data_IF_797097081140
#
_entry.id   IF_797097081140
#
_cell.length_a   1.000
_cell.length_b   1.000
_cell.length_c   1.000
_cell.angle_alpha   90.00
_cell.angle_beta   90.00
_cell.angle_gamma   90.00
#
_symmetry.space_group_name_H-M   'P 1'
#
loop_
_entity.id
_entity.type
_entity.pdbx_description
1 polymer ?
#
# COMPACT_ATOMS: atom_id res chain seq x y z
N UNK A 1 8.50 9.79 11.90
CA UNK A 1 8.50 8.80 10.93
C UNK A 1 7.38 8.15 10.69
N UNK A 2 6.67 8.66 9.44
CA UNK A 2 5.31 8.27 9.54
C UNK A 2 5.33 6.44 9.52
N UNK A 3 4.50 5.85 10.14
CA UNK A 3 4.59 4.00 9.50
C UNK A 3 3.13 4.32 9.14
N UNK A 4 2.62 3.66 8.04
CA UNK A 4 1.96 3.44 7.26
C UNK A 4 0.47 3.02 7.93
N UNK A 5 -0.09 3.37 8.84
CA UNK A 5 -1.23 2.98 9.70
C UNK A 5 -2.67 3.85 9.27
N UNK A 6 -2.62 4.95 9.82
CA UNK A 6 -3.69 6.36 8.89
C UNK A 6 -3.56 6.18 7.01
N UNK A 7 -4.34 6.24 6.79
CA UNK A 7 -5.88 6.55 6.74
C UNK A 7 -6.64 5.33 6.94
N UNK A 8 -5.54 3.92 6.73
CA UNK A 8 -6.68 2.85 6.46
C UNK A 8 -7.30 2.41 8.02
N UNK A 9 -6.04 2.23 9.39
CA UNK A 9 -7.12 1.65 10.37
C UNK A 9 -8.11 2.78 10.56
N UNK A 10 -8.05 4.25 10.20
CA UNK A 10 -9.10 4.88 10.71
C UNK A 10 -10.28 4.55 10.34
N UNK A 11 -10.44 3.63 8.73
CA UNK A 11 -11.22 3.20 8.07
C UNK A 11 -12.14 2.00 8.61
N UNK A 12 -10.61 1.06 9.30
CA UNK A 12 -11.46 -0.40 9.78
C UNK A 12 -11.85 0.05 10.74
N UNK A 13 -11.48 1.13 11.77
CA UNK A 13 -12.03 1.29 13.07
C UNK A 13 -13.71 2.18 12.75
N UNK A 14 -13.90 2.48 11.92
CA UNK A 14 -15.20 3.30 11.44
C UNK A 14 -15.83 2.28 11.28
N UNK A 15 -15.51 1.60 10.28
CA UNK A 15 -16.11 0.09 10.12
C UNK A 15 -16.63 -1.20 11.39
N UNK A 16 -16.14 -1.13 12.02
CA UNK A 16 -15.88 -1.78 13.32
C UNK A 16 -17.77 -2.13 13.80
N UNK A 17 -18.48 -1.06 14.24
CA UNK A 17 -19.36 -0.90 14.66
C UNK A 17 -20.29 -1.65 13.84
N UNK A 18 -20.74 -1.30 12.33
CA UNK A 18 -21.55 -1.70 11.36
C UNK A 18 -21.14 -3.00 11.43
N UNK A 19 -20.07 -3.65 10.97
CA UNK A 19 -19.49 -4.98 10.93
C UNK A 19 -20.30 -5.76 12.47
N UNK A 20 -19.84 -5.42 13.73
CA UNK A 20 -20.51 -6.02 15.44
C UNK A 20 -21.84 -5.59 14.55
N UNK A 21 -22.92 -5.25 14.00
CA UNK A 21 -24.33 -5.25 13.96
C UNK A 21 -24.63 -6.57 12.96
N UNK A 22 -23.94 -6.86 12.12
CA UNK A 22 -23.94 -8.47 11.27
C UNK A 22 -23.56 -9.13 11.93
N UNK A 23 -22.83 -9.38 13.30
CA UNK A 23 -22.32 -10.25 14.22
C UNK A 23 -20.78 -10.48 13.33
N UNK A 24 -20.15 -10.08 13.04
CA UNK A 24 -19.04 -9.93 13.16
C UNK A 24 -17.66 -9.30 13.46
N UNK A 25 -17.33 -9.82 14.26
CA UNK A 25 -16.13 -9.28 15.10
C UNK A 25 -14.54 -8.78 14.32
N UNK A 26 -14.76 -7.63 13.97
CA UNK A 26 -13.08 -7.25 13.21
C UNK A 26 -12.07 -7.60 14.18
N UNK A 27 -11.02 -7.71 13.97
CA UNK A 27 -9.50 -7.67 14.65
C UNK A 27 -8.83 -7.07 13.71
N UNK A 28 -7.95 -5.68 14.29
CA UNK A 28 -6.83 -5.29 13.44
C UNK A 28 -5.77 -5.47 13.77
N UNK A 29 -4.80 -5.91 12.87
CA UNK A 29 -3.41 -6.57 12.30
C UNK A 29 -2.64 -5.55 12.07
N UNK A 30 -2.01 -4.56 12.71
CA UNK A 30 -1.23 -3.55 12.04
C UNK A 30 0.20 -4.54 11.96
N UNK A 31 0.75 -3.57 10.02
CA UNK A 31 2.10 -4.18 9.93
C UNK A 31 2.90 -3.25 9.58
N UNK A 32 4.36 -3.22 9.73
CA UNK A 32 5.05 -1.86 9.22
C UNK A 32 5.73 -2.00 7.60
N UNK A 33 5.40 -3.11 7.30
CA UNK A 33 5.65 -3.12 5.65
C UNK A 33 4.51 -3.29 4.73
N UNK A 34 4.77 -3.40 3.37
CA UNK A 34 4.20 -4.38 2.56
C UNK A 34 4.00 -5.46 1.88
N UNK A 35 4.91 -6.56 2.30
CA UNK A 35 5.39 -7.22 2.06
C UNK A 35 4.23 -8.33 2.79
N UNK A 36 4.75 -8.09 4.12
CA UNK A 36 3.99 -9.10 5.38
C UNK A 36 2.42 -9.30 5.18
N UNK A 37 2.03 -8.48 5.09
CA UNK A 37 0.14 -8.40 4.76
C UNK A 37 -0.24 -9.26 3.98
N UNK A 38 0.23 -9.48 2.58
CA UNK A 38 -0.23 -10.33 1.82
C UNK A 38 0.38 -11.78 1.83
N UNK A 39 1.81 -12.14 2.64
CA UNK A 39 2.20 -12.83 2.96
C UNK A 39 1.87 -13.85 4.45
N UNK A 40 0.84 -12.93 5.08
CA UNK A 40 0.28 -13.52 6.30
C UNK A 40 -1.29 -13.74 5.60
N UNK A 41 -1.83 -13.31 4.42
CA UNK A 41 -3.13 -13.43 3.80
C UNK A 41 -2.77 -14.65 3.31
N UNK A 42 -2.05 -15.16 2.28
CA UNK A 42 -1.41 -16.12 1.82
C UNK A 42 -1.18 -17.37 2.71
N UNK A 43 -1.26 -17.17 4.17
CA UNK A 43 -0.58 -18.12 4.90
C UNK A 43 -1.98 -18.58 5.79
N UNK A 44 -3.26 -17.71 5.61
CA UNK A 44 -4.35 -17.91 5.79
C UNK A 44 -3.92 -17.12 7.47
N UNK A 45 -3.08 -16.42 8.07
CA UNK A 45 -3.13 -16.04 9.26
C UNK A 45 -4.40 -15.05 9.68
N UNK A 46 -3.88 -13.94 8.52
CA UNK A 46 -5.43 -12.98 8.13
C UNK A 46 -6.10 -13.40 6.95
N UNK A 47 -7.24 -12.90 7.46
CA UNK A 47 -8.72 -13.30 6.54
C UNK A 47 -9.00 -12.29 5.01
N UNK A 48 -8.30 -10.60 5.52
CA UNK A 48 -8.49 -9.93 4.33
C UNK A 48 -7.13 -8.54 4.95
N UNK A 49 -6.66 -8.08 3.86
CA UNK A 49 -5.78 -6.92 3.97
C UNK A 49 -6.02 -5.93 3.38
N UNK A 50 -6.12 -4.26 3.91
CA UNK A 50 -6.18 -2.98 3.36
C UNK A 50 -5.28 -2.09 3.78
N UNK A 51 -4.27 -1.85 2.67
CA UNK A 51 -3.10 -1.17 2.23
C UNK A 51 -2.63 -1.08 1.07
N UNK A 52 -2.95 -1.73 -0.10
CA UNK A 52 -2.49 -1.77 -1.36
C UNK A 52 -2.94 -1.59 -2.79
N UNK A 53 -2.73 -1.16 -4.09
CA UNK A 53 -3.49 -1.22 -5.01
C UNK A 53 -3.47 -2.05 -6.06
N UNK A 54 -4.08 -2.34 -6.86
CA UNK A 54 -4.51 -3.20 -8.09
C UNK A 54 -3.00 -3.18 -8.31
N UNK A 55 -2.37 -3.07 -8.88
CA UNK A 55 -1.05 -3.37 -9.69
C UNK A 55 0.08 -3.85 -8.99
N UNK A 56 -0.17 -3.76 -7.30
CA UNK A 56 0.75 -4.12 -6.40
C UNK A 56 0.10 -5.06 -6.74
N UNK A 57 -0.78 -5.75 -5.86
CA UNK A 57 -1.16 -7.08 -5.51
C UNK A 57 -1.26 -8.16 -6.75
N UNK A 58 -1.49 -7.59 -8.05
CA UNK A 58 -1.25 -8.68 -9.27
C UNK A 58 -0.36 -9.06 -9.19
N UNK A 59 0.95 -8.02 -9.19
CA UNK A 59 2.46 -7.70 -8.90
C UNK A 59 2.97 -9.15 -8.01
N UNK A 60 2.44 -9.08 -6.68
CA UNK A 60 3.05 -9.37 -5.82
C UNK A 60 2.44 -11.14 -5.80
N UNK A 61 1.18 -11.58 -6.18
CA UNK A 61 0.49 -12.78 -6.56
C UNK A 61 1.47 -13.37 -7.53
N UNK A 62 1.83 -12.62 -8.76
CA UNK A 62 2.78 -13.39 -9.57
C UNK A 62 3.86 -13.57 -9.30
N UNK A 63 4.79 -12.47 -8.52
CA UNK A 63 5.86 -12.70 -7.73
C UNK A 63 6.08 -14.55 -6.47
N UNK A 64 4.89 -14.24 -5.74
CA UNK A 64 5.07 -14.93 -4.70
C UNK A 64 4.52 -16.10 -5.09
N UNK A 65 3.71 -16.61 -6.15
CA UNK A 65 2.54 -17.73 -6.41
C UNK A 65 1.64 -17.88 -5.28
N UNK A 66 1.12 -16.59 -4.82
CA UNK A 66 -0.61 -16.55 -3.98
C UNK A 66 -1.73 -16.14 -4.69
N UNK A 67 -2.77 -16.82 -4.35
CA UNK A 67 -3.50 -16.42 -5.03
C UNK A 67 -4.39 -15.07 -4.64
N UNK A 68 -4.33 -14.04 -4.70
CA UNK A 68 -4.94 -12.94 -4.19
C UNK A 68 -6.15 -12.26 -5.20
N UNK A 69 -7.18 -11.79 -4.67
CA UNK A 69 -8.48 -11.20 -5.43
C UNK A 69 -8.73 -10.32 -4.73
N UNK A 70 -8.70 -8.89 -5.67
CA UNK A 70 -9.65 -7.67 -4.67
C UNK A 70 -10.91 -7.71 -4.89
N UNK A 71 -11.43 -7.74 -3.12
CA UNK A 71 -13.14 -7.73 -3.17
C UNK A 71 -14.11 -6.83 -3.36
N UNK A 72 -12.77 -5.56 -3.37
CA UNK A 72 -13.80 -4.16 -3.97
C UNK A 72 -12.22 -2.78 -3.72
N UNK A 73 -13.13 -1.70 -4.53
CA UNK A 73 -12.53 -0.50 -4.45
C UNK A 73 -12.74 0.39 -3.08
N UNK A 74 -11.69 1.12 -2.05
CA UNK A 74 -12.09 1.28 -1.04
C UNK A 74 -12.02 2.59 -1.22
N UNK A 75 -10.66 3.45 -1.47
CA UNK A 75 -10.23 4.75 -1.57
C UNK A 75 -8.89 4.67 -2.46
N UNK A 76 -9.26 6.14 -3.19
CA UNK A 76 -8.18 6.74 -4.09
C UNK A 76 -7.00 7.76 -3.03
N UNK A 77 -5.49 7.35 -3.20
CA UNK A 77 -5.01 8.35 -2.39
C UNK A 77 -4.11 8.63 -3.98
N UNK A 78 -4.44 9.78 -4.53
CA UNK A 78 -3.51 10.47 -5.75
C UNK A 78 -1.61 10.33 -5.33
N UNK A 79 -1.19 10.31 -6.06
CA UNK A 79 0.50 10.62 -5.93
C UNK A 79 1.19 11.88 -6.18
N UNK A 80 1.90 12.39 -5.04
CA UNK A 80 1.93 13.68 -5.30
C UNK A 80 3.41 14.14 -5.49
N UNK A 81 3.93 14.97 -6.02
CA UNK A 81 5.30 15.42 -6.15
C UNK A 81 5.84 16.52 -4.88
N UNK A 82 6.64 16.49 -3.90
CA UNK A 82 6.94 17.23 -2.95
C UNK A 82 8.31 17.82 -2.75
N UNK A 83 8.14 18.88 -2.18
CA UNK A 83 9.50 19.48 -2.24
C UNK A 83 10.04 19.96 -1.20
N UNK A 84 11.40 20.40 -0.31
CA UNK A 84 11.61 21.30 0.28
C UNK A 84 12.54 22.46 0.10
N UNK A 85 12.44 22.40 -1.63
CA UNK A 85 13.20 23.29 -1.72
C UNK A 85 13.00 24.22 -2.73
N UNK A 86 11.73 24.09 -3.41
CA UNK A 86 11.32 24.63 -4.73
C UNK A 86 10.00 24.43 -4.26
N UNK A 87 8.61 25.44 -4.84
CA UNK A 87 7.63 25.82 -4.66
C UNK A 87 6.47 25.63 -5.92
N UNK A 88 6.91 25.82 -7.05
CA UNK A 88 6.66 25.02 -8.07
C UNK A 88 7.09 24.14 -9.25
N UNK A 89 6.67 23.96 -10.26
CA UNK A 89 7.49 22.65 -11.13
C UNK A 89 8.38 23.61 -11.95
N UNK A 90 7.64 25.13 -11.97
CA UNK A 90 8.46 25.77 -13.28
C UNK A 90 9.96 26.10 -12.13
N UNK A 91 10.31 25.72 -11.07
CA UNK A 91 12.07 25.83 -10.56
C UNK A 91 12.57 25.23 -10.72
N UNK A 92 12.02 23.98 -11.21
CA UNK A 92 12.79 22.64 -11.35
C UNK A 92 13.99 23.49 -12.42
N UNK A 93 15.44 23.63 -11.96
CA UNK A 93 16.24 23.48 -12.84
C UNK A 93 17.00 22.38 -13.80
N UNK A 94 17.59 22.44 -15.04
CA UNK A 94 18.59 21.35 -15.19
C UNK A 94 19.58 21.03 -14.24
N UNK A 95 19.70 19.55 -13.56
CA UNK A 95 20.43 18.95 -13.06
C UNK A 95 19.49 18.83 -11.64
N UNK A 96 18.79 19.44 -11.08
CA UNK A 96 17.88 18.72 -10.42
C UNK A 96 17.39 17.24 -10.17
N UNK A 97 17.91 16.69 -9.15
CA UNK A 97 17.47 15.17 -8.58
C UNK A 97 16.08 15.08 -8.06
N UNK A 98 15.54 14.13 -8.74
CA UNK A 98 14.15 13.45 -8.23
C UNK A 98 14.44 12.51 -7.48
N UNK A 99 14.02 11.97 -6.42
CA UNK A 99 13.52 10.42 -5.36
C UNK A 99 12.26 10.44 -5.66
N UNK A 100 12.01 9.19 -6.18
CA UNK A 100 11.07 8.11 -6.50
C UNK A 100 11.18 6.91 -5.69
N UNK A 101 10.06 6.91 -5.02
CA UNK A 101 9.80 5.22 -4.47
C UNK A 101 9.72 4.42 -5.36
N UNK A 102 10.17 3.07 -4.70
CA UNK A 102 10.34 1.59 -5.39
C UNK A 102 9.57 0.65 -5.12
N UNK A 103 8.90 -0.11 -5.37
CA UNK A 103 7.94 -0.84 -4.56
C UNK A 103 8.24 -2.08 -5.55
N UNK A 104 9.10 -2.49 -6.22
CA UNK A 104 10.03 -3.83 -7.15
C UNK A 104 10.61 -3.57 -7.93
N UNK A 105 11.59 -4.39 -8.02
CA UNK A 105 12.70 -4.43 -8.88
C UNK A 105 12.55 -4.55 -10.32
N UNK A 106 11.96 -3.83 -11.47
CA UNK A 106 12.55 -3.65 -12.53
C UNK A 106 13.97 -4.72 -13.06
N UNK A 107 13.74 -5.54 -13.65
CA UNK A 107 15.27 -6.30 -14.46
C UNK A 107 15.69 -5.14 -15.28
N UNK A 108 15.61 -3.60 -15.19
CA UNK A 108 15.81 -2.85 -15.34
C UNK A 108 17.25 -1.94 -16.14
N UNK A 109 17.54 -2.21 -14.77
CA UNK A 109 19.43 -1.94 -14.67
C UNK A 109 20.38 -2.96 -15.40
N UNK A 110 20.63 -2.80 -16.51
CA UNK A 110 22.10 -3.69 -17.01
C UNK A 110 22.76 -3.61 -15.94
N UNK A 111 23.17 -4.86 -15.16
CA UNK A 111 24.73 -4.68 -14.58
C UNK A 111 25.66 -3.92 -15.38
N UNK A 112 26.56 -2.35 -14.67
CA UNK A 112 27.61 -1.70 -14.92
C UNK A 112 27.92 -1.55 -13.60
#
# INVERSE_FOLDING_TARGET
MLLLQSPHVDLLEFARPKLAEHGIKLEIVEFSDFVTPNLSLGEGSTDANLFQHLPYMENFANEHNIDLVALGRVNLNPMGLYSNEIESLADIKQGSTVSLTYASRPNILPNN
#
